data_IF_087560738112
#
_entry.id   IF_087560738112
#
_cell.length_a   1.000
_cell.length_b   1.000
_cell.length_c   1.000
_cell.angle_alpha   90.00
_cell.angle_beta   90.00
_cell.angle_gamma   90.00
#
_symmetry.space_group_name_H-M   'P 1'
#
loop_
_entity.id
_entity.type
_entity.pdbx_description
1 polymer ?
#
# COMPACT_ATOMS: atom_id res chain seq x y z
N UNK A 1 15.51 -3.98 10.38
CA UNK A 1 15.39 -2.26 10.03
C UNK A 1 14.57 -1.65 11.50
N UNK A 2 13.50 -1.88 11.59
CA UNK A 2 12.71 -1.44 13.01
C UNK A 2 13.52 -1.43 14.07
N UNK A 3 14.21 -2.30 14.46
CA UNK A 3 15.41 -2.02 15.31
C UNK A 3 16.18 -0.95 15.59
N UNK A 4 17.18 -1.05 13.83
CA UNK A 4 17.85 0.23 13.99
C UNK A 4 16.86 1.46 13.93
N UNK A 5 15.75 1.68 13.55
CA UNK A 5 15.00 3.13 13.77
C UNK A 5 14.44 3.08 15.05
N UNK A 6 14.48 2.31 15.71
CA UNK A 6 14.42 2.62 17.43
C UNK A 6 15.68 3.07 18.17
N UNK A 7 16.83 3.06 17.54
CA UNK A 7 18.38 3.62 17.65
C UNK A 7 18.52 5.10 17.57
N UNK A 8 17.30 5.64 16.42
CA UNK A 8 17.47 7.05 15.80
C UNK A 8 16.83 7.51 17.52
N UNK A 9 17.93 8.98 17.76
CA UNK A 9 17.14 9.90 18.48
C UNK A 9 16.92 11.04 17.95
N UNK A 10 15.37 10.63 18.04
CA UNK A 10 13.95 11.31 17.94
C UNK A 10 13.57 12.48 19.17
N UNK A 11 14.60 13.33 19.89
CA UNK A 11 14.76 14.03 20.66
C UNK A 11 12.96 14.66 20.76
N UNK A 12 12.41 14.75 19.78
CA UNK A 12 11.16 16.41 19.83
C UNK A 12 10.18 14.90 19.28
N UNK A 13 9.62 14.16 19.70
CA UNK A 13 8.43 13.03 19.60
C UNK A 13 7.46 14.70 19.48
N UNK A 14 6.67 14.84 18.31
CA UNK A 14 5.40 16.31 18.16
C UNK A 14 4.41 15.14 18.72
N UNK A 15 3.64 16.04 19.45
CA UNK A 15 2.21 15.13 20.12
C UNK A 15 1.31 15.37 19.06
N UNK A 16 1.42 16.12 17.96
CA UNK A 16 0.38 15.70 17.06
C UNK A 16 0.79 14.57 16.29
N UNK A 17 1.76 13.60 16.10
CA UNK A 17 2.48 12.27 15.59
C UNK A 17 1.47 11.30 16.28
N UNK A 18 0.13 10.68 15.79
CA UNK A 18 -1.10 9.81 16.39
C UNK A 18 -0.42 8.81 16.65
N UNK A 19 0.32 8.35 15.44
CA UNK A 19 0.52 7.19 15.08
C UNK A 19 2.58 6.91 14.09
N UNK A 20 3.06 6.68 14.55
CA UNK A 20 4.56 6.68 13.68
C UNK A 20 4.82 5.10 14.02
N UNK A 21 6.28 4.82 13.54
CA UNK A 21 6.72 3.53 13.38
C UNK A 21 6.96 2.80 14.78
N UNK A 22 6.59 3.25 15.83
CA UNK A 22 6.27 2.46 17.54
C UNK A 22 5.88 1.83 17.77
N UNK A 23 4.79 1.59 17.47
CA UNK A 23 3.51 0.88 17.19
C UNK A 23 3.43 -0.12 16.05
N UNK A 24 4.41 -0.14 14.92
CA UNK A 24 4.18 -0.98 13.54
C UNK A 24 3.25 -1.12 13.32
N UNK A 25 2.30 0.30 13.09
CA UNK A 25 1.22 0.34 12.12
C UNK A 25 1.35 0.11 10.56
N UNK A 26 0.76 0.36 10.14
CA UNK A 26 0.58 0.32 8.60
C UNK A 26 0.77 1.97 7.70
N UNK A 27 0.24 2.86 8.56
CA UNK A 27 0.89 3.98 7.69
C UNK A 27 1.55 5.14 9.11
N UNK A 28 1.69 5.98 9.05
CA UNK A 28 1.71 7.11 10.22
C UNK A 28 0.35 8.31 10.29
N UNK A 29 0.20 8.36 11.35
CA UNK A 29 -0.85 9.51 11.57
C UNK A 29 -0.73 10.94 12.14
N UNK A 30 -0.45 12.29 11.88
CA UNK A 30 -0.28 13.27 11.73
C UNK A 30 -1.96 14.31 12.43
N UNK A 31 -1.75 14.48 13.63
CA UNK A 31 -2.90 15.27 13.48
C UNK A 31 -2.94 16.88 13.17
N UNK A 32 -3.69 17.48 12.15
CA UNK A 32 -3.54 18.72 11.56
C UNK A 32 -4.83 19.91 12.53
N UNK A 33 -5.99 19.14 12.82
CA UNK A 33 -7.13 19.72 13.65
C UNK A 33 -7.80 18.81 14.45
N UNK A 34 -8.45 19.02 15.65
CA UNK A 34 -8.92 18.15 16.51
C UNK A 34 -9.98 17.33 15.65
N UNK A 35 -10.66 17.35 14.24
CA UNK A 35 -11.49 16.36 13.56
C UNK A 35 -10.46 16.24 12.09
N UNK A 36 -9.15 16.30 12.11
CA UNK A 36 -8.46 16.09 10.42
C UNK A 36 -7.58 15.55 11.53
N UNK A 37 -6.52 14.25 10.82
CA UNK A 37 -4.99 14.03 10.91
C UNK A 37 -5.22 13.34 9.80
N UNK A 38 -4.03 13.67 8.95
CA UNK A 38 -3.13 13.18 7.93
C UNK A 38 -2.70 11.38 8.20
N UNK A 39 -2.91 10.85 7.17
CA UNK A 39 -2.44 9.46 6.85
C UNK A 39 -1.14 10.02 5.90
N UNK A 40 0.01 9.11 6.12
CA UNK A 40 0.88 8.93 5.46
C UNK A 40 1.52 7.75 4.86
N UNK A 41 1.54 7.29 4.19
CA UNK A 41 2.47 5.82 3.77
C UNK A 41 3.06 5.88 2.32
N UNK A 42 4.44 5.21 2.28
CA UNK A 42 5.40 4.87 1.49
C UNK A 42 5.83 3.54 0.53
N UNK A 43 5.06 2.73 -0.04
CA UNK A 43 5.17 1.51 -0.22
C UNK A 43 6.15 1.49 -1.97
N UNK A 44 7.05 0.87 -2.25
CA UNK A 44 7.41 0.32 -3.53
C UNK A 44 8.28 -0.81 -3.39
N UNK A 45 8.52 -1.63 -4.31
CA UNK A 45 9.23 -2.78 -4.83
C UNK A 45 9.43 -3.32 -6.17
N UNK A 46 10.02 -4.33 -6.29
CA UNK A 46 10.47 -4.57 -7.57
C UNK A 46 8.85 -5.91 -8.26
N UNK A 47 8.93 -6.11 -9.96
CA UNK A 47 7.79 -7.14 -9.93
C UNK A 47 7.80 -8.32 -9.65
N UNK A 48 6.77 -8.61 -9.17
CA UNK A 48 6.16 -10.11 -8.70
C UNK A 48 5.66 -10.90 -9.71
N UNK A 49 5.09 -10.30 -10.96
CA UNK A 49 4.38 -10.51 -11.94
C UNK A 49 4.93 -9.86 -13.01
N UNK A 50 4.63 -10.83 -14.58
CA UNK A 50 5.47 -10.66 -15.63
C UNK A 50 4.43 -9.32 -16.09
N UNK A 51 3.19 -9.40 -16.21
CA UNK A 51 2.45 -8.25 -16.78
C UNK A 51 2.63 -6.44 -16.39
N UNK A 52 3.35 -5.88 -16.87
CA UNK A 52 3.11 -4.50 -16.61
C UNK A 52 2.33 -3.72 -15.71
N UNK A 53 1.31 -3.84 -16.87
CA UNK A 53 0.00 -3.04 -16.37
C UNK A 53 -0.42 -3.65 -14.98
N UNK A 54 -0.61 -5.21 -15.08
CA UNK A 54 -0.67 -5.62 -13.47
C UNK A 54 0.20 -5.77 -12.51
N UNK A 55 1.41 -5.44 -12.68
CA UNK A 55 2.40 -5.49 -11.88
C UNK A 55 1.95 -3.61 -11.20
N UNK A 56 1.58 -2.75 -12.07
CA UNK A 56 1.42 -1.38 -11.79
C UNK A 56 -0.02 -1.58 -10.95
N UNK A 57 -1.25 -2.09 -11.05
CA UNK A 57 -2.30 -2.11 -10.07
C UNK A 57 -2.15 -2.71 -8.84
N UNK A 58 -1.50 -4.01 -8.80
CA UNK A 58 -0.94 -4.60 -7.41
C UNK A 58 -0.26 -3.34 -6.88
N UNK A 59 0.81 -2.82 -7.07
CA UNK A 59 2.00 -2.12 -6.55
C UNK A 59 0.85 -0.57 -6.01
N UNK A 60 0.53 -0.09 -6.55
CA UNK A 60 -0.53 1.00 -6.50
C UNK A 60 -1.91 0.23 -5.01
N UNK A 61 -2.83 -0.79 -5.33
CA UNK A 61 -3.43 -1.42 -4.35
C UNK A 61 -2.58 -1.34 -3.09
N UNK A 62 -1.59 -2.16 -3.19
CA UNK A 62 -0.66 -2.69 -1.92
C UNK A 62 -0.49 -1.04 -1.07
N UNK A 63 0.28 0.32 -1.53
CA UNK A 63 0.22 1.26 -1.09
C UNK A 63 -1.18 2.10 -0.85
N UNK A 64 -2.08 2.11 -1.36
CA UNK A 64 -3.38 2.24 -0.96
C UNK A 64 -3.63 2.00 0.07
N UNK A 65 -3.77 0.41 0.50
CA UNK A 65 -4.22 -0.39 1.50
C UNK A 65 -4.17 0.33 2.57
N UNK A 66 -2.80 0.94 2.93
CA UNK A 66 -2.31 1.47 3.99
C UNK A 66 -3.21 2.26 4.28
N UNK A 67 -3.62 3.21 3.77
CA UNK A 67 -4.58 4.55 4.34
C UNK A 67 -5.66 4.00 4.68
N UNK A 68 -5.99 2.77 4.17
CA UNK A 68 -7.30 2.32 4.67
C UNK A 68 -7.41 1.38 5.81
N UNK A 69 -6.24 0.27 6.14
CA UNK A 69 -6.07 -0.04 6.60
C UNK A 69 -5.90 0.84 8.67
N UNK A 70 -5.86 2.39 7.99
CA UNK A 70 -5.79 3.11 9.20
C UNK A 70 -7.01 3.49 9.82
N UNK A 71 -7.81 3.24 8.78
CA UNK A 71 -9.84 3.87 8.45
C UNK A 71 -9.84 5.04 8.18
N UNK A 72 -8.41 5.55 7.08
CA UNK A 72 -8.21 6.85 6.59
C UNK A 72 -8.98 6.60 4.88
N UNK A 73 -9.56 7.99 4.35
CA UNK A 73 -9.72 8.31 2.48
C UNK A 73 -8.67 8.60 1.64
N UNK A 74 -8.29 7.79 1.05
CA UNK A 74 -7.19 8.26 -0.30
C UNK A 74 -7.31 10.10 -0.89
N UNK A 75 -6.44 10.34 -0.62
CA UNK A 75 -6.38 12.20 -1.45
C UNK A 75 -5.60 12.42 -2.01
N UNK A 76 -4.66 11.64 -2.22
CA UNK A 76 -3.55 12.00 -3.13
C UNK A 76 -2.45 10.62 -3.32
N UNK A 77 -2.09 10.28 -4.28
CA UNK A 77 -1.02 9.27 -4.41
C UNK A 77 0.16 10.24 -5.78
N UNK A 78 1.73 10.16 -5.18
CA UNK A 78 2.76 10.09 -5.90
C UNK A 78 3.12 8.92 -6.60
N UNK A 79 3.65 9.09 -7.67
CA UNK A 79 4.35 7.69 -8.42
C UNK A 79 5.84 7.53 -7.74
N UNK A 80 6.27 6.89 -7.76
CA UNK A 80 7.63 6.07 -7.19
C UNK A 80 8.46 5.09 -8.16
N UNK A 81 9.14 5.36 -9.08
CA UNK A 81 9.84 4.80 -10.57
C UNK A 81 11.23 4.74 -9.72
N UNK A 82 11.99 4.02 -9.84
CA UNK A 82 13.09 3.07 -10.38
C UNK A 82 12.75 2.65 -11.66
N UNK A 83 14.11 2.89 -12.71
CA UNK A 83 13.50 2.01 -13.93
C UNK A 83 14.74 2.44 -14.91
N UNK A 84 15.26 1.23 -15.51
CA UNK A 84 16.51 0.67 -16.28
C UNK A 84 16.69 1.84 -17.14
N UNK A 85 17.64 2.72 -17.46
CA UNK A 85 17.43 3.85 -18.37
C UNK A 85 17.12 2.75 -19.84
N UNK A 86 17.79 1.86 -19.98
CA UNK A 86 18.24 1.09 -21.76
C UNK A 86 17.02 0.06 -21.82
N UNK A 87 16.40 0.36 -20.58
CA UNK A 87 14.55 -0.57 -20.87
C UNK A 87 13.72 0.43 -21.96
N UNK A 88 12.61 -0.80 -22.29
CA UNK A 88 12.00 -0.02 -23.13
C UNK A 88 10.31 0.97 -22.23
N UNK A 89 10.56 1.96 -22.48
CA UNK A 89 9.72 3.22 -21.50
C UNK A 89 8.18 2.60 -21.63
N UNK A 90 7.29 2.23 -22.88
CA UNK A 90 6.70 1.35 -23.27
C UNK A 90 6.30 0.75 -22.07
N UNK A 91 6.97 -0.11 -20.93
CA UNK A 91 7.00 -1.04 -20.41
C UNK A 91 6.91 -0.26 -18.59
N UNK A 92 7.41 0.83 -18.54
CA UNK A 92 7.11 1.84 -17.73
C UNK A 92 5.73 2.68 -17.79
N UNK A 93 5.19 2.47 -19.39
CA UNK A 93 4.16 3.77 -19.20
C UNK A 93 2.90 2.47 -18.94
N UNK A 94 2.83 1.00 -19.02
CA UNK A 94 2.27 -0.07 -18.90
C UNK A 94 1.98 0.11 -17.40
N UNK A 95 3.22 0.22 -16.86
CA UNK A 95 3.01 0.48 -14.94
C UNK A 95 2.41 1.46 -14.44
N UNK A 96 2.90 2.34 -15.23
CA UNK A 96 2.19 3.54 -14.74
C UNK A 96 0.60 3.76 -14.84
N UNK A 97 0.28 3.48 -15.91
CA UNK A 97 -0.95 2.91 -16.33
C UNK A 97 -1.75 2.65 -15.02
N UNK A 98 -1.63 1.25 -15.38
CA UNK A 98 -2.12 0.36 -14.03
C UNK A 98 -2.34 1.08 -12.99
N UNK A 99 -1.26 1.97 -12.35
CA UNK A 99 -1.04 2.26 -11.07
C UNK A 99 -2.07 3.06 -11.13
N UNK A 100 -2.60 4.23 -12.01
CA UNK A 100 -3.20 5.38 -12.35
C UNK A 100 -4.47 4.81 -12.00
N UNK A 101 -5.13 3.48 -13.17
CA UNK A 101 -6.36 2.66 -12.58
C UNK A 101 -6.91 2.79 -11.41
N UNK A 102 -5.53 2.15 -10.42
CA UNK A 102 -6.01 2.04 -9.16
C UNK A 102 -6.11 3.14 -7.92
N UNK A 103 -5.24 4.23 -8.32
CA UNK A 103 -5.80 5.28 -7.69
C UNK A 103 -6.98 6.16 -8.03
N UNK A 104 -7.49 6.14 -9.66
CA UNK A 104 -9.08 6.43 -9.59
C UNK A 104 -9.81 5.74 -9.39
N UNK A 105 -10.12 4.23 -9.42
CA UNK A 105 -10.45 3.32 -8.51
C UNK A 105 -10.67 3.76 -6.81
N UNK A 106 -9.75 3.84 -6.45
CA UNK A 106 -9.71 4.74 -4.92
C UNK A 106 -10.70 5.94 -4.81
N UNK A 107 -11.22 6.97 -6.02
CA UNK A 107 -11.81 8.18 -6.34
C UNK A 107 -10.33 9.38 -5.68
N UNK A 108 -9.08 9.24 -5.42
CA UNK A 108 -7.95 9.67 -5.65
C UNK A 108 -7.51 10.53 -6.44
N UNK A 109 -6.80 11.37 -6.59
CA UNK A 109 -5.79 12.15 -7.66
C UNK A 109 -4.15 12.07 -7.80
N UNK A 110 -3.84 11.13 -8.54
CA UNK A 110 -2.66 10.97 -8.92
C UNK A 110 -1.77 12.55 -8.85
N UNK A 111 -1.11 13.19 -8.49
CA UNK A 111 -0.55 13.79 -8.12
C UNK A 111 1.15 14.79 -8.60
N UNK A 112 1.48 13.66 -9.30
CA UNK A 112 3.21 13.37 -9.95
C UNK A 112 3.88 12.18 -9.32
N UNK A 113 4.73 12.56 -9.38
CA UNK A 113 5.69 11.75 -8.36
C UNK A 113 7.19 11.94 -8.69
N UNK A 114 8.51 10.91 -8.53
CA UNK A 114 9.51 11.32 -8.74
C UNK A 114 9.83 9.74 -9.15
N UNK A 115 11.44 9.85 -10.34
CA UNK A 115 11.78 8.67 -11.10
C UNK A 115 13.23 9.01 -11.14
N UNK A 116 13.73 7.55 -10.81
CA UNK A 116 15.62 7.53 -10.92
C UNK A 116 15.96 6.95 -11.69
N UNK A 117 16.70 6.71 -12.24
CA UNK A 117 17.91 5.51 -13.10
C UNK A 117 18.26 4.73 -12.19
N UNK A 118 17.78 3.30 -12.51
CA UNK A 118 17.90 2.09 -11.72
C UNK A 118 18.70 0.80 -12.72
N UNK A 119 19.63 0.15 -11.86
CA UNK A 119 19.50 -1.17 -12.93
C UNK A 119 18.35 -1.97 -12.19
N UNK A 120 17.59 -1.94 -11.73
CA UNK A 120 16.10 -2.74 -11.69
C UNK A 120 14.74 -2.05 -11.51
N UNK A 121 13.97 -2.66 -11.79
CA UNK A 121 12.61 -1.65 -12.17
C UNK A 121 12.09 -1.70 -10.65
N UNK A 122 11.43 -0.90 -10.25
CA UNK A 122 10.91 -1.04 -8.80
C UNK A 122 9.92 0.48 -8.82
N UNK A 123 8.70 0.26 -8.83
CA UNK A 123 7.24 0.80 -8.32
C UNK A 123 6.31 1.09 -7.25
N UNK A 124 6.18 2.19 -6.52
CA UNK A 124 5.03 2.19 -5.93
C UNK A 124 4.41 3.65 -6.22
N UNK A 125 4.03 3.89 -4.40
CA UNK A 125 3.21 5.24 -4.35
C UNK A 125 3.27 5.53 -3.33
N UNK A 126 3.59 7.04 -3.11
CA UNK A 126 3.75 8.24 -1.98
C UNK A 126 2.26 8.05 -1.58
N UNK A 127 1.57 8.10 -0.34
CA UNK A 127 0.07 8.16 -1.01
C UNK A 127 -0.32 8.96 0.78
N UNK A 128 -0.74 9.98 0.04
CA UNK A 128 -1.77 10.76 1.69
C UNK A 128 -3.29 10.47 1.49
N UNK A 129 -3.85 10.17 2.91
CA UNK A 129 -5.10 10.31 3.02
C UNK A 129 -6.10 11.02 4.26
N UNK A 130 -7.09 11.05 4.27
CA UNK A 130 -7.31 11.82 5.35
C UNK A 130 -8.04 10.77 6.27
N UNK A 131 -8.53 11.01 7.74
CA UNK A 131 -8.60 10.71 9.02
C UNK A 131 -9.46 11.09 9.45
N UNK A 132 -10.18 10.84 10.05
CA UNK A 132 -11.03 11.49 11.79
C UNK A 132 -9.98 11.03 13.46
N UNK A 133 -9.37 11.45 13.77
CA UNK A 133 -8.36 11.25 15.01
C UNK A 133 -8.47 10.32 15.83
N UNK A 134 -9.91 10.84 16.13
CA UNK A 134 -10.24 9.59 17.08
C UNK A 134 -11.32 8.58 16.34
N UNK A 135 -11.18 8.64 15.26
CA UNK A 135 -11.47 7.31 14.24
C UNK A 135 -10.55 6.43 13.67
N UNK A 136 -9.70 6.71 13.77
CA UNK A 136 -8.20 6.09 12.93
C UNK A 136 -8.28 4.40 13.62
N UNK A 137 -7.95 3.66 13.23
CA UNK A 137 -7.63 2.37 13.54
C UNK A 137 -5.96 2.16 13.13
N UNK A 138 -6.13 1.14 14.31
CA UNK A 138 -4.61 0.60 15.42
C UNK A 138 -4.09 -1.01 15.21
N UNK A 139 -3.44 -1.10 14.75
CA UNK A 139 -3.37 -2.72 14.98
C UNK A 139 -3.07 -3.38 15.97
N UNK A 140 -2.50 -2.67 17.09
CA UNK A 140 -2.40 -2.73 18.59
C UNK A 140 -4.15 -2.85 19.38
N UNK A 141 -5.18 -2.89 18.60
CA UNK A 141 -6.34 -2.79 19.05
C UNK A 141 -7.27 -3.51 19.72
N UNK A 142 -6.88 -4.89 19.39
CA UNK A 142 -7.09 -5.79 19.44
C UNK A 142 -7.60 -6.36 20.97
N UNK A 143 -8.76 -6.72 20.98
CA UNK A 143 -9.51 -7.79 22.73
C UNK A 143 -9.27 -8.61 22.85
N UNK A 144 -9.12 -9.38 24.36
CA UNK A 144 -9.50 -10.59 24.40
C UNK A 144 -11.47 -10.55 24.41
N UNK A 145 -11.96 -11.70 23.60
CA UNK A 145 -13.09 -12.00 22.80
C UNK A 145 -13.50 -11.26 21.28
N UNK A 146 -12.82 -10.78 21.14
CA UNK A 146 -13.00 -10.12 19.59
C UNK A 146 -12.53 -10.97 18.44
N UNK A 147 -13.43 -10.88 17.43
CA UNK A 147 -13.60 -11.57 16.51
C UNK A 147 -12.73 -11.63 15.30
N UNK A 148 -11.69 -12.62 15.07
CA UNK A 148 -11.30 -12.42 13.75
C UNK A 148 -11.58 -13.19 12.45
N UNK A 149 -11.92 -12.20 11.38
CA UNK A 149 -12.35 -12.39 10.07
C UNK A 149 -11.30 -12.41 9.44
N UNK A 150 -11.09 -13.47 8.34
CA UNK A 150 -10.32 -13.70 7.34
C UNK A 150 -11.29 -13.33 6.19
N UNK A 151 -10.79 -12.66 5.62
CA UNK A 151 -11.41 -11.83 4.71
C UNK A 151 -11.10 -12.25 2.83
N UNK A 152 -9.77 -12.79 2.89
CA UNK A 152 -9.26 -13.50 1.83
C UNK A 152 -8.52 -14.44 2.20
N UNK A 153 -7.84 -15.42 1.18
CA UNK A 153 -7.02 -16.31 1.20
C UNK A 153 -5.72 -15.69 1.32
N UNK A 154 -5.05 -16.22 2.09
CA UNK A 154 -3.44 -15.82 2.47
C UNK A 154 -2.54 -16.75 1.39
N UNK A 155 -1.27 -15.96 1.32
CA UNK A 155 -0.05 -16.63 0.59
C UNK A 155 0.06 -16.80 -0.89
N UNK A 156 -0.17 -15.21 -1.39
CA UNK A 156 -0.08 -14.28 -2.28
C UNK A 156 1.72 -14.53 -2.65
N UNK A 157 2.15 -13.97 -1.84
CA UNK A 157 3.95 -14.36 -1.81
C UNK A 157 4.04 -15.52 -2.28
N UNK A 158 3.63 -16.27 -1.58
CA UNK A 158 3.82 -18.31 -2.02
C UNK A 158 4.01 -18.22 -3.23
N UNK A 159 2.52 -18.03 -4.16
CA UNK A 159 1.87 -18.27 -4.70
C UNK A 159 3.13 -17.75 -5.82
N UNK A 160 3.35 -16.25 -5.98
CA UNK A 160 3.96 -15.33 -6.56
C UNK A 160 5.70 -16.08 -6.59
N UNK A 161 5.95 -16.49 -5.95
CA UNK A 161 6.87 -17.08 -5.75
C UNK A 161 7.78 -18.49 -6.18
N UNK A 162 6.44 -19.36 -6.09
CA UNK A 162 6.66 -20.86 -6.86
C UNK A 162 5.79 -20.19 -8.10
N UNK A 163 5.37 -19.56 -8.37
CA UNK A 163 5.49 -19.14 -10.36
C UNK A 163 7.05 -18.79 -10.67
N UNK A 164 7.50 -18.47 -10.04
CA UNK A 164 8.96 -17.78 -10.91
C UNK A 164 9.67 -19.02 -10.61
N UNK A 165 9.41 -19.79 -10.19
CA UNK A 165 10.49 -21.36 -10.48
C UNK A 165 9.54 -22.61 -11.21
N UNK A 166 8.15 -22.00 -11.50
CA UNK A 166 7.22 -23.13 -12.26
C UNK A 166 6.64 -24.23 -11.57
N UNK A 167 6.30 -24.08 -10.12
CA UNK A 167 5.81 -24.78 -9.31
C UNK A 167 4.51 -24.14 -9.11
N UNK A 168 3.83 -23.41 -9.32
CA UNK A 168 2.31 -22.89 -9.18
C UNK A 168 1.57 -23.60 -9.77
N UNK A 169 0.52 -23.72 -9.18
CA UNK A 169 -0.64 -24.74 -9.35
C UNK A 169 -1.55 -23.78 -10.08
N UNK A 170 -2.00 -24.61 -11.33
CA UNK A 170 -2.53 -23.96 -12.60
C UNK A 170 -3.94 -23.29 -12.18
N UNK A 171 -3.77 -21.74 -12.07
CA UNK A 171 -4.87 -20.79 -12.13
C UNK A 171 -4.64 -19.92 -10.36
N UNK A 172 -3.68 -20.62 -9.82
CA UNK A 172 -3.36 -20.28 -8.61
C UNK A 172 -2.92 -18.49 -8.51
N UNK A 173 -1.90 -18.29 -9.78
CA UNK A 173 -1.46 -16.87 -9.80
C UNK A 173 -2.60 -15.76 -9.67
N UNK A 174 -3.77 -16.35 -10.79
CA UNK A 174 -4.81 -15.73 -11.32
C UNK A 174 -5.73 -15.44 -10.09
N UNK A 175 -5.64 -16.00 -9.26
CA UNK A 175 -6.82 -16.36 -8.44
C UNK A 175 -5.62 -15.10 -6.93
N UNK A 176 -4.78 -15.11 -7.03
CA UNK A 176 -3.54 -14.19 -6.17
C UNK A 176 -3.93 -13.05 -6.94
N UNK A 177 -3.49 -12.59 -8.10
CA UNK A 177 -3.52 -11.17 -8.35
C UNK A 177 -4.78 -10.65 -8.46
N UNK A 178 -6.54 -11.08 -8.42
CA UNK A 178 -7.82 -10.99 -8.85
C UNK A 178 -7.84 -10.51 -6.99
N UNK A 179 -7.07 -11.24 -5.57
CA UNK A 179 -7.16 -11.16 -4.69
C UNK A 179 -5.94 -9.84 -4.24
N UNK A 180 -5.64 -10.08 -4.61
CA UNK A 180 -4.43 -8.53 -4.28
C UNK A 180 -4.58 -7.27 -4.73
N UNK A 181 -5.33 -7.39 -6.09
CA UNK A 181 -5.87 -6.36 -7.41
C UNK A 181 -6.83 -5.41 -6.28
N UNK A 182 -7.74 -6.40 -5.82
CA UNK A 182 -8.72 -5.65 -4.99
C UNK A 182 -8.75 -5.69 -3.56
N UNK A 183 -7.84 -5.90 -3.26
CA UNK A 183 -7.81 -6.09 -1.57
C UNK A 183 -8.56 -5.14 -0.72
N UNK A 184 -8.11 -3.87 -0.67
CA UNK A 184 -8.56 -3.27 0.62
C UNK A 184 -9.63 -2.14 -0.24
N UNK A 185 -9.65 -1.60 -1.17
CA UNK A 185 -10.81 -1.08 -1.92
C UNK A 185 -12.57 -1.33 -1.33
N UNK A 186 -12.13 -3.08 -1.30
CA UNK A 186 -13.73 -3.17 -0.65
C UNK A 186 -13.58 -3.34 1.01
N UNK A 187 -12.87 -3.75 1.74
CA UNK A 187 -12.49 -3.44 3.15
C UNK A 187 -13.64 -2.73 3.68
N UNK A 188 -13.38 -1.27 3.17
CA UNK A 188 -14.01 0.26 3.29
C UNK A 188 -15.93 -0.58 3.22
N UNK A 189 -16.21 -1.44 2.33
CA UNK A 189 -17.66 -1.34 1.81
C UNK A 189 -18.14 -1.90 3.03
N UNK A 190 -17.38 -3.64 3.46
CA UNK A 190 -18.25 -4.20 4.77
C UNK A 190 -18.50 -3.49 5.62
N UNK A 191 -18.13 -2.46 6.31
CA UNK A 191 -18.38 -2.12 7.15
C UNK A 191 -19.12 -0.82 7.52
N UNK A 192 -19.72 -0.40 6.34
CA UNK A 192 -20.84 0.39 6.01
C UNK A 192 -21.93 -0.69 6.07
N UNK A 193 -21.91 -2.09 6.31
CA UNK A 193 -22.99 -2.86 6.25
C UNK A 193 -22.78 -3.70 7.24
N UNK A 194 -22.14 -3.52 8.67
CA UNK A 194 -22.36 -4.13 9.96
C UNK A 194 -22.68 -2.72 10.88
#
# INVERSE_FOLDING_TARGET
>A
ILSLLRTIDNPTKDISLLVGYDSSDDAAVYRISDDMAIVQTLDFFPPMVDDPYIFGQIAAANALSDVYAMGGEVKTALNIVCFPEKMDLNILGKIMHGGAKKVNEAGATLAGGHSIADDSVKYGLSVMGLVNPDKKYENNKAEPADILILTKKLGVGLVCNAQRVGQAFKGSLDEAIESVSYTHLRAHETKANL
#
